data_IF_810132951982
#
_entry.id   IF_810132951982
#
_cell.length_a   1.000
_cell.length_b   1.000
_cell.length_c   1.000
_cell.angle_alpha   90.00
_cell.angle_beta   90.00
_cell.angle_gamma   90.00
#
_symmetry.space_group_name_H-M   'P 1'
#
loop_
_entity.id
_entity.type
_entity.pdbx_description
1 polymer ?
#
# COMPACT_ATOMS: atom_id res chain seq x y z
N UNK A 1 -11.29 16.31 -16.81
CA UNK A 1 -11.22 16.61 -15.01
C UNK A 1 -12.00 15.75 -14.42
N UNK A 2 -11.49 15.39 -13.09
CA UNK A 2 -12.21 14.59 -12.09
C UNK A 2 -11.51 15.04 -10.79
N UNK A 3 -12.11 14.63 -9.62
CA UNK A 3 -11.88 15.34 -8.00
C UNK A 3 -10.92 14.73 -7.94
N UNK A 4 -10.36 13.53 -8.28
CA UNK A 4 -8.63 13.13 -8.17
C UNK A 4 -8.02 14.40 -8.82
N UNK A 5 -7.93 14.73 -9.89
CA UNK A 5 -7.63 15.74 -10.43
C UNK A 5 -7.10 17.27 -9.42
N UNK A 6 -8.39 17.19 -9.21
CA UNK A 6 -8.79 19.03 -8.20
C UNK A 6 -7.80 18.09 -6.80
N UNK A 7 -8.12 17.34 -6.19
CA UNK A 7 -7.76 16.97 -5.32
C UNK A 7 -5.65 16.95 -5.13
N UNK A 8 -5.62 16.36 -6.35
CA UNK A 8 -3.74 16.37 -6.63
C UNK A 8 -3.31 17.63 -6.64
N UNK A 9 -3.63 18.30 -7.26
CA UNK A 9 -3.45 20.28 -7.55
C UNK A 9 -3.63 20.87 -6.17
N UNK A 10 -4.55 20.69 -4.75
CA UNK A 10 -4.63 21.07 -3.97
C UNK A 10 -4.20 20.77 -2.55
N UNK A 11 -3.43 19.12 -3.01
CA UNK A 11 -2.17 18.53 -2.18
C UNK A 11 -1.24 18.67 -2.81
N UNK A 12 -0.78 19.41 -3.51
CA UNK A 12 0.64 19.00 -4.41
C UNK A 12 2.36 18.45 -3.68
N UNK A 13 1.84 19.40 -2.41
CA UNK A 13 2.74 19.76 -1.59
C UNK A 13 2.52 18.55 -0.32
N UNK A 14 1.65 17.48 -0.51
CA UNK A 14 1.98 16.25 0.33
C UNK A 14 2.01 15.26 -0.47
N UNK A 15 3.35 14.27 -0.44
CA UNK A 15 3.50 13.11 -1.21
C UNK A 15 2.60 12.15 -0.78
N UNK A 16 2.10 12.09 0.90
CA UNK A 16 1.38 10.57 0.61
C UNK A 16 -0.10 10.66 0.73
N UNK A 17 -0.78 11.55 0.59
CA UNK A 17 -1.81 11.88 0.06
C UNK A 17 -1.64 11.81 -1.74
N UNK A 18 -1.26 12.21 -2.27
CA UNK A 18 -0.87 12.22 -3.62
C UNK A 18 -0.66 10.59 -4.52
N UNK A 19 0.20 10.06 -3.31
CA UNK A 19 -0.10 8.66 -3.38
C UNK A 19 -0.82 7.98 -2.91
N UNK A 20 -2.01 8.23 -2.11
CA UNK A 20 -3.12 7.64 -1.74
C UNK A 20 -4.18 7.66 -2.53
N UNK A 21 -4.11 9.01 -3.61
CA UNK A 21 -5.21 9.36 -4.95
C UNK A 21 -4.76 8.22 -5.87
N UNK A 22 -3.52 8.42 -6.04
CA UNK A 22 -2.88 7.83 -7.23
C UNK A 22 -3.24 5.97 -7.25
N UNK A 23 -3.21 5.41 -5.56
CA UNK A 23 -3.93 3.77 -5.34
C UNK A 23 -5.60 4.22 -5.80
N UNK A 24 -6.30 5.12 -5.60
CA UNK A 24 -7.55 5.21 -6.02
C UNK A 24 -7.47 5.07 -7.53
N UNK A 25 -6.94 5.89 -7.80
CA UNK A 25 -6.65 5.79 -9.69
C UNK A 25 -6.90 4.74 -10.17
N UNK A 26 -5.83 4.41 -9.96
CA UNK A 26 -4.93 2.86 -10.48
C UNK A 26 -6.11 1.75 -10.13
N UNK A 27 -6.87 2.09 -9.25
CA UNK A 27 -7.99 0.62 -9.02
C UNK A 27 -9.40 1.16 -9.12
N UNK A 28 -9.72 2.26 -9.58
CA UNK A 28 -11.08 2.36 -10.21
C UNK A 28 -11.06 2.91 -11.59
N UNK A 29 -9.81 3.63 -11.81
CA UNK A 29 -9.88 4.09 -13.52
C UNK A 29 -10.62 3.70 -14.34
N UNK A 30 -10.38 2.10 -14.52
CA UNK A 30 -10.54 1.64 -15.74
C UNK A 30 -12.46 0.47 -15.24
N UNK A 31 -12.56 0.76 -14.03
CA UNK A 31 -14.06 0.77 -13.71
C UNK A 31 -15.63 1.64 -14.01
N UNK A 32 -14.97 2.62 -14.10
CA UNK A 32 -15.93 3.88 -14.19
C UNK A 32 -16.10 3.85 -15.89
N UNK A 33 -17.21 3.89 -15.91
CA UNK A 33 -18.12 3.92 -17.58
C UNK A 33 -18.15 5.15 -17.95
N UNK A 34 -16.98 5.58 -19.16
CA UNK A 34 -17.01 6.50 -19.54
C UNK A 34 -18.08 7.51 -20.07
N UNK A 35 -19.28 7.19 -20.09
CA UNK A 35 -20.34 8.24 -20.32
C UNK A 35 -20.68 8.56 -19.10
N UNK A 36 -20.50 8.16 -17.76
CA UNK A 36 -21.14 8.83 -16.30
C UNK A 36 -20.36 9.84 -15.83
N UNK A 37 -21.16 10.76 -15.45
CA UNK A 37 -20.44 12.07 -15.37
C UNK A 37 -21.11 12.66 -14.18
N UNK A 38 -20.53 13.36 -13.82
CA UNK A 38 -20.65 14.34 -12.22
C UNK A 38 -21.03 15.61 -12.57
N UNK A 39 -22.67 15.69 -12.43
CA UNK A 39 -23.15 17.43 -12.40
C UNK A 39 -23.58 17.65 -11.58
N UNK A 40 -24.04 19.38 -11.48
CA UNK A 40 -24.62 19.77 -10.25
C UNK A 40 -26.01 19.54 -11.21
N UNK A 41 -27.18 18.82 -10.56
CA UNK A 41 -28.80 19.36 -10.56
C UNK A 41 -29.21 20.62 -10.39
N UNK A 42 -30.46 21.28 -10.91
CA UNK A 42 -31.12 22.50 -11.16
C UNK A 42 -31.08 23.06 -9.52
N UNK A 43 -30.89 22.20 -8.61
CA UNK A 43 -30.86 22.39 -6.98
C UNK A 43 -29.66 23.09 -6.66
N UNK A 44 -28.82 22.62 -7.03
CA UNK A 44 -27.00 22.53 -6.94
C UNK A 44 -26.59 21.71 -6.38
N UNK A 45 -27.05 20.56 -6.24
CA UNK A 45 -26.97 18.90 -5.41
C UNK A 45 -25.77 18.33 -7.06
N UNK A 46 -24.80 17.62 -5.97
CA UNK A 46 -23.81 16.84 -6.75
C UNK A 46 -24.51 15.61 -6.99
N UNK A 47 -24.87 15.55 -8.17
CA UNK A 47 -25.30 13.69 -9.08
C UNK A 47 -24.74 13.21 -9.87
N UNK A 48 -25.10 12.05 -10.42
CA UNK A 48 -24.11 11.13 -11.51
C UNK A 48 -25.37 10.93 -12.26
N UNK A 49 -24.94 11.59 -13.64
CA UNK A 49 -25.28 11.81 -14.79
C UNK A 49 -25.17 10.56 -15.52
N UNK A 50 -26.54 9.41 -16.14
CA UNK A 50 -26.41 8.49 -16.62
C UNK A 50 -27.13 8.38 -17.73
N UNK A 51 -26.32 7.70 -18.90
CA UNK A 51 -27.47 7.62 -20.03
C UNK A 51 -28.46 6.73 -19.84
N UNK A 52 -29.56 7.33 -20.04
CA UNK A 52 -31.25 6.26 -20.18
C UNK A 52 -30.82 5.12 -20.79
N UNK A 53 -30.59 4.39 -20.68
CA UNK A 53 -31.06 2.51 -21.55
C UNK A 53 -32.45 2.81 -22.42
N UNK A 54 -33.13 3.11 -22.08
CA UNK A 54 -34.43 3.41 -22.86
C UNK A 54 -34.65 4.03 -23.88
N UNK A 55 -34.01 5.72 -23.22
CA UNK A 55 -34.04 6.57 -24.46
C UNK A 55 -32.49 7.39 -24.96
N UNK A 56 -32.33 7.44 -26.13
CA UNK A 56 -31.09 7.75 -26.11
C UNK A 56 -30.11 9.00 -26.00
N UNK A 57 -31.77 9.34 -26.06
CA UNK A 57 -31.31 11.55 -26.10
C UNK A 57 -31.79 11.91 -24.14
N UNK A 58 -32.01 10.55 -23.52
CA UNK A 58 -32.37 11.02 -21.81
C UNK A 58 -31.35 10.21 -21.01
N UNK A 59 -30.99 11.26 -19.82
CA UNK A 59 -30.00 11.11 -18.90
C UNK A 59 -31.37 10.71 -18.01
N UNK A 60 -30.37 9.82 -16.99
CA UNK A 60 -31.34 9.20 -15.28
C UNK A 60 -29.57 10.21 -14.73
N UNK A 61 -30.44 10.62 -13.25
CA UNK A 61 -29.66 11.39 -12.63
C UNK A 61 -29.90 10.70 -11.05
N UNK A 62 -28.91 10.31 -10.83
CA UNK A 62 -28.62 9.26 -8.98
C UNK A 62 -28.00 9.99 -8.43
N UNK A 63 -28.42 9.27 -7.20
CA UNK A 63 -27.43 10.26 -6.08
C UNK A 63 -25.96 9.76 -6.17
N UNK A 64 -25.14 10.60 -5.24
CA UNK A 64 -23.75 9.85 -5.47
C UNK A 64 -22.90 8.75 -4.60
N UNK A 65 -24.39 8.98 -3.73
CA UNK A 65 -24.36 7.63 -2.43
C UNK A 65 -24.49 6.54 -2.96
N UNK A 66 -24.96 6.22 -4.18
CA UNK A 66 -25.37 5.08 -4.73
C UNK A 66 -23.98 4.26 -5.34
N UNK A 67 -23.15 4.98 -4.95
CA UNK A 67 -21.92 4.67 -5.80
C UNK A 67 -20.57 4.53 -4.71
N UNK A 68 -19.66 3.82 -4.90
CA UNK A 68 -18.35 4.20 -4.07
C UNK A 68 -17.72 5.11 -3.98
N UNK A 69 -17.34 5.74 -2.75
CA UNK A 69 -16.43 7.29 -3.44
C UNK A 69 -15.38 6.84 -3.83
N UNK A 70 -14.18 5.86 -4.12
CA UNK A 70 -13.44 5.88 -5.09
C UNK A 70 -13.53 5.94 -6.34
N UNK A 71 -14.80 5.27 -6.50
CA UNK A 71 -14.98 5.52 -8.36
C UNK A 71 -16.06 6.57 -8.71
N UNK A 72 -16.68 7.47 -7.65
CA UNK A 72 -16.77 8.64 -7.78
C UNK A 72 -15.44 9.48 -8.17
N UNK A 73 -14.40 9.27 -7.29
CA UNK A 73 -13.48 10.24 -7.44
C UNK A 73 -12.57 10.37 -9.10
N UNK A 74 -13.19 8.93 -9.22
CA UNK A 74 -12.39 8.62 -10.68
C UNK A 74 -13.28 9.31 -12.26
N UNK A 75 -15.00 9.48 -11.51
CA UNK A 75 -15.87 9.92 -12.70
C UNK A 75 -15.38 11.30 -13.14
N UNK A 76 -16.03 11.79 -14.81
CA UNK A 76 -15.53 13.00 -15.64
C UNK A 76 -16.56 14.00 -14.71
N UNK A 77 -15.87 15.49 -14.85
CA UNK A 77 -16.76 16.27 -14.57
C UNK A 77 -17.52 16.95 -15.73
N UNK A 78 -18.82 16.72 -15.92
CA UNK A 78 -19.18 17.37 -17.43
C UNK A 78 -18.68 18.83 -17.60
N UNK A 79 -19.34 19.25 -16.73
CA UNK A 79 -19.36 21.05 -16.54
C UNK A 79 -17.69 22.03 -17.22
N UNK A 80 -17.98 22.63 -18.08
CA UNK A 80 -17.35 23.71 -18.66
C UNK A 80 -16.48 24.32 -18.08
N UNK A 81 -15.09 24.16 -17.77
CA UNK A 81 -14.03 25.06 -17.26
C UNK A 81 -14.21 26.24 -16.23
N UNK A 82 -15.30 26.07 -15.65
CA UNK A 82 -15.63 26.88 -14.02
C UNK A 82 -15.05 26.71 -12.91
N UNK A 83 -14.27 27.74 -12.21
CA UNK A 83 -13.12 27.29 -11.09
C UNK A 83 -14.69 27.38 -9.97
N UNK A 84 -15.23 28.12 -10.10
CA UNK A 84 -16.53 28.29 -9.26
C UNK A 84 -17.54 27.07 -8.85
N UNK A 85 -17.74 26.75 -9.90
CA UNK A 85 -18.32 25.24 -10.28
C UNK A 85 -17.77 23.93 -9.97
N UNK A 86 -16.47 23.46 -10.26
CA UNK A 86 -15.35 22.73 -9.65
C UNK A 86 -15.29 23.00 -8.33
N UNK A 87 -15.15 24.03 -7.37
CA UNK A 87 -14.93 24.53 -5.48
C UNK A 87 -16.41 24.09 -5.45
N UNK A 88 -17.45 23.86 -6.14
CA UNK A 88 -18.53 24.07 -5.29
C UNK A 88 -19.39 22.37 -5.30
N UNK A 89 -18.80 21.78 -6.32
CA UNK A 89 -18.84 20.34 -6.83
C UNK A 89 -17.37 19.24 -5.56
N UNK A 90 -16.59 20.52 -5.80
CA UNK A 90 -15.61 19.62 -4.22
C UNK A 90 -15.80 20.05 -2.83
N UNK A 91 -16.47 20.75 -2.57
CA UNK A 91 -16.62 21.53 -1.65
C UNK A 91 -18.01 19.95 -0.97
N UNK A 92 -19.10 19.88 -1.63
CA UNK A 92 -20.08 18.99 -1.60
C UNK A 92 -19.85 17.58 -1.14
N UNK A 93 -18.58 17.29 -2.18
CA UNK A 93 -17.77 16.14 -2.03
C UNK A 93 -17.09 15.58 -0.83
N UNK A 94 -16.22 16.92 -0.36
CA UNK A 94 -15.81 16.63 0.80
C UNK A 94 -16.87 16.67 1.88
N UNK A 95 -18.19 17.54 1.26
CA UNK A 95 -19.03 16.97 3.39
C UNK A 95 -18.68 16.15 3.37
N UNK A 96 -19.46 15.34 2.18
CA UNK A 96 -19.82 13.83 2.07
C UNK A 96 -18.82 12.86 2.91
N UNK A 97 -17.75 13.20 2.39
CA UNK A 97 -16.72 12.09 2.33
C UNK A 97 -15.62 12.27 3.10
N UNK A 98 -15.13 13.33 3.63
CA UNK A 98 -14.20 14.04 4.29
C UNK A 98 -13.74 12.81 5.65
N UNK A 99 -14.55 12.31 6.30
CA UNK A 99 -14.10 11.33 7.50
C UNK A 99 -13.59 10.13 6.86
N UNK A 100 -14.64 9.18 5.61
CA UNK A 100 -13.57 8.18 4.91
C UNK A 100 -12.28 8.34 4.79
N UNK A 101 -12.06 9.76 3.58
CA UNK A 101 -11.09 9.81 2.77
C UNK A 101 -10.08 10.34 4.12
N UNK A 102 -10.25 11.05 5.09
CA UNK A 102 -8.75 10.61 6.62
C UNK A 102 -8.53 9.22 7.03
N UNK A 103 -9.93 8.21 7.02
CA UNK A 103 -9.34 7.04 7.30
C UNK A 103 -8.89 6.98 6.46
N UNK A 104 -8.75 6.52 5.33
CA UNK A 104 -8.07 6.29 3.62
C UNK A 104 -6.40 6.47 3.81
N UNK A 105 -6.67 7.68 3.97
CA UNK A 105 -5.26 8.54 3.98
C UNK A 105 -4.17 8.11 5.10
N UNK A 106 -4.92 8.05 6.35
CA UNK A 106 -4.33 7.24 7.50
C UNK A 106 -3.88 5.48 7.04
N UNK A 107 -4.87 5.01 6.31
CA UNK A 107 -4.09 3.26 6.12
C UNK A 107 -3.46 3.20 5.21
N UNK A 108 -3.47 4.09 4.43
CA UNK A 108 -2.19 4.20 2.95
C UNK A 108 -1.07 3.94 3.49
N UNK A 109 -0.95 5.67 4.43
CA UNK A 109 0.59 5.64 5.83
C UNK A 109 1.09 4.82 6.53
N UNK A 110 -0.24 3.72 6.96
CA UNK A 110 -0.07 2.91 7.82
C UNK A 110 0.94 1.45 6.58
N UNK A 111 0.44 1.61 5.66
CA UNK A 111 1.01 0.48 4.65
C UNK A 111 2.15 0.43 4.19
N UNK A 112 2.56 2.16 3.93
CA UNK A 112 3.68 2.49 3.99
C UNK A 112 5.04 2.11 5.26
N UNK A 113 4.68 1.99 6.16
CA UNK A 113 5.01 2.17 7.57
C UNK A 113 5.71 0.69 7.03
N UNK A 114 4.51 -0.38 7.08
CA UNK A 114 4.45 -1.99 7.13
C UNK A 114 5.35 -2.06 6.03
N UNK A 115 5.34 -1.31 4.81
CA UNK A 115 6.31 -1.88 3.38
C UNK A 115 8.11 -1.69 4.11
N UNK A 116 8.00 -0.55 4.27
CA UNK A 116 9.72 0.05 5.14
C UNK A 116 9.69 -0.77 6.39
N UNK A 117 9.07 -1.52 6.95
CA UNK A 117 9.31 -2.30 8.39
C UNK A 117 9.93 -4.07 7.48
N UNK A 118 9.12 -4.23 6.99
CA UNK A 118 9.17 -5.51 6.04
C UNK A 118 10.85 -5.08 5.27
N UNK A 119 11.05 -4.43 4.61
CA UNK A 119 12.21 -3.85 3.83
C UNK A 119 13.75 -3.82 5.56
N UNK A 120 13.32 -3.22 6.37
CA UNK A 120 14.55 -3.27 7.17
C UNK A 120 14.41 -4.76 8.00
N UNK A 121 13.34 -5.17 8.01
CA UNK A 121 13.77 -6.84 8.59
C UNK A 121 14.29 -7.87 7.64
N UNK A 122 14.16 -7.75 6.22
CA UNK A 122 14.84 -8.18 5.06
C UNK A 122 16.31 -8.18 5.26
N UNK A 123 16.86 -6.79 5.38
CA UNK A 123 18.23 -6.49 5.69
C UNK A 123 18.58 -7.28 6.93
N UNK A 124 18.17 -6.96 8.16
CA UNK A 124 18.29 -7.77 9.24
C UNK A 124 18.84 -8.87 9.04
N UNK A 125 17.75 -9.61 8.53
CA UNK A 125 17.68 -11.50 7.96
C UNK A 125 18.99 -11.33 6.97
N UNK A 126 18.95 -10.68 6.10
CA UNK A 126 20.31 -10.91 5.21
C UNK A 126 21.80 -10.34 5.81
N UNK A 127 21.88 -9.78 6.55
CA UNK A 127 22.56 -9.12 7.52
C UNK A 127 23.20 -10.22 8.27
N UNK A 128 22.60 -10.90 9.43
CA UNK A 128 22.97 -12.00 9.80
C UNK A 128 22.92 -12.90 9.60
N UNK A 129 22.65 -13.26 8.11
CA UNK A 129 22.95 -14.35 7.30
C UNK A 129 24.17 -14.58 6.60
N UNK A 130 24.47 -13.51 5.97
CA UNK A 130 26.13 -13.43 5.35
C UNK A 130 26.68 -13.00 6.63
N UNK A 131 26.86 -12.20 7.78
CA UNK A 131 27.70 -12.18 8.49
C UNK A 131 28.13 -13.98 9.20
N UNK A 132 27.33 -14.15 9.26
CA UNK A 132 27.38 -16.15 10.35
C UNK A 132 27.76 -17.24 8.67
N UNK A 133 27.50 -16.81 7.49
CA UNK A 133 28.79 -17.28 6.19
C UNK A 133 29.98 -17.14 6.46
N UNK A 134 30.53 -15.51 6.63
CA UNK A 134 31.79 -15.15 7.00
C UNK A 134 32.53 -15.31 7.89
N UNK A 135 31.83 -15.46 9.03
CA UNK A 135 32.50 -16.01 10.34
C UNK A 135 32.64 -17.58 10.04
N UNK A 136 32.07 -18.27 9.84
CA UNK A 136 32.02 -19.68 9.39
C UNK A 136 33.36 -19.96 8.27
N UNK A 137 33.63 -19.12 7.45
CA UNK A 137 34.67 -18.91 6.81
C UNK A 137 35.43 -18.96 7.32
N UNK A 138 36.01 -17.79 7.87
CA UNK A 138 37.35 -17.25 8.43
C UNK A 138 37.63 -18.62 9.44
N UNK A 139 36.74 -18.53 10.32
CA UNK A 139 36.86 -19.42 11.36
C UNK A 139 37.35 -20.74 10.98
N UNK A 140 37.01 -21.29 10.02
CA UNK A 140 37.53 -22.44 9.10
C UNK A 140 38.85 -22.24 8.53
N UNK A 141 39.27 -21.49 8.09
CA UNK A 141 40.03 -20.76 6.92
C UNK A 141 41.32 -20.95 8.30
N UNK A 142 41.28 -20.33 9.41
CA UNK A 142 42.01 -20.37 10.58
C UNK A 142 42.39 -21.40 11.40
N UNK A 143 41.06 -22.26 11.37
CA UNK A 143 41.31 -23.73 11.82
C UNK A 143 42.33 -24.64 10.83
N UNK A 144 42.43 -24.41 9.99
CA UNK A 144 43.61 -24.93 8.87
C UNK A 144 44.60 -24.60 8.65
N UNK A 145 44.79 -23.25 8.78
CA UNK A 145 46.45 -22.64 8.23
C UNK A 145 47.19 -22.29 10.00
N UNK A 146 46.63 -22.34 10.66
CA UNK A 146 47.23 -22.26 11.96
C UNK A 146 46.83 -23.41 13.08
N UNK A 147 47.71 -24.46 12.56
CA UNK A 147 48.05 -25.93 13.19
C UNK A 147 48.40 -26.10 14.48
N UNK A 148 49.46 -24.95 15.23
CA UNK A 148 49.85 -24.99 16.14
C UNK A 148 48.99 -24.18 17.43
N UNK A 149 47.64 -24.18 17.25
CA UNK A 149 46.70 -23.52 18.25
C UNK A 149 46.76 -24.63 19.70
N UNK A 150 46.24 -24.26 20.40
CA UNK A 150 46.09 -25.28 21.51
C UNK A 150 44.70 -25.36 21.36
N UNK A 151 44.27 -27.01 21.95
CA UNK A 151 43.65 -27.62 22.07
C UNK A 151 42.23 -26.66 22.80
N UNK A 152 42.30 -26.17 23.69
CA UNK A 152 41.22 -25.19 23.90
C UNK A 152 40.05 -23.84 23.33
N UNK A 153 41.78 -23.35 22.20
CA UNK A 153 41.09 -22.64 21.10
C UNK A 153 40.38 -23.12 20.53
N UNK A 154 40.84 -24.21 20.00
CA UNK A 154 40.20 -24.85 18.80
C UNK A 154 39.15 -25.74 18.90
N UNK A 155 38.46 -26.28 20.20
CA UNK A 155 37.55 -26.21 20.92
C UNK A 155 36.28 -25.35 20.64
N UNK A 156 37.11 -23.73 21.01
CA UNK A 156 35.84 -22.63 21.00
C UNK A 156 35.47 -21.94 19.41
N UNK A 157 36.49 -22.51 18.37
CA UNK A 157 36.39 -22.33 17.32
C UNK A 157 35.45 -23.13 16.69
N UNK A 158 35.04 -24.25 17.05
CA UNK A 158 34.08 -25.75 16.43
C UNK A 158 32.92 -25.39 16.88
N UNK A 159 32.96 -24.78 18.33
CA UNK A 159 31.20 -24.26 19.32
C UNK A 159 31.06 -23.40 18.43
N UNK A 160 31.78 -22.22 17.86
CA UNK A 160 31.55 -20.61 17.24
C UNK A 160 30.95 -21.87 15.60
N UNK A 161 31.29 -22.30 14.67
CA UNK A 161 30.87 -22.24 13.71
C UNK A 161 29.80 -23.13 13.89
N UNK A 162 29.58 -24.16 14.96
CA UNK A 162 28.44 -25.09 14.63
C UNK A 162 27.00 -23.91 15.42
N UNK A 163 27.54 -23.10 16.53
CA UNK A 163 26.56 -22.68 16.86
C UNK A 163 26.20 -21.03 15.71
N UNK A 164 27.19 -20.48 14.95
CA UNK A 164 26.66 -19.48 13.88
C UNK A 164 26.26 -20.38 13.09
N UNK A 165 25.99 -21.37 12.58
CA UNK A 165 25.56 -22.73 11.71
C UNK A 165 24.26 -22.90 11.88
N UNK A 166 23.68 -23.11 13.10
CA UNK A 166 22.55 -23.24 13.39
C UNK A 166 21.60 -21.57 14.02
N UNK A 167 22.33 -20.55 14.32
CA UNK A 167 21.94 -19.49 14.38
C UNK A 167 21.02 -18.82 12.86
N UNK A 168 22.00 -19.25 11.26
CA UNK A 168 21.44 -19.26 10.41
C UNK A 168 20.44 -19.71 10.18
N UNK A 169 20.46 -21.13 10.14
CA UNK A 169 19.03 -21.81 9.61
C UNK A 169 18.06 -21.42 10.83
N UNK A 170 18.06 -21.60 12.12
CA UNK A 170 16.62 -20.63 12.46
C UNK A 170 16.53 -19.85 11.88
N UNK A 171 17.42 -18.50 11.66
CA UNK A 171 17.01 -17.19 10.98
C UNK A 171 16.13 -17.56 9.51
N UNK A 172 16.66 -18.59 8.47
CA UNK A 172 16.56 -18.65 7.67
C UNK A 172 15.21 -19.14 7.63
N UNK A 173 14.22 -20.28 8.40
CA UNK A 173 13.43 -20.98 8.78
C UNK A 173 12.13 -20.22 9.32
N UNK A 174 12.79 -19.07 10.16
CA UNK A 174 11.45 -17.83 10.74
C UNK A 174 11.21 -17.21 10.34
N UNK A 175 11.87 -16.67 8.59
CA UNK A 175 11.76 -15.75 8.09
C UNK A 175 10.24 -14.94 7.68
N UNK A 176 9.88 -16.23 7.04
CA UNK A 176 8.23 -16.09 6.33
C UNK A 176 7.23 -16.14 7.26
N UNK A 177 7.20 -16.56 8.19
CA UNK A 177 6.41 -16.97 9.85
C UNK A 177 6.32 -15.27 10.42
N UNK A 178 7.62 -14.94 10.72
CA UNK A 178 8.17 -13.51 11.25
C UNK A 178 7.44 -12.33 10.39
N UNK A 179 7.78 -12.50 9.16
CA UNK A 179 7.11 -11.45 8.68
C UNK A 179 5.61 -11.61 7.98
N UNK A 180 4.65 -12.81 7.64
CA UNK A 180 3.63 -13.09 7.84
C UNK A 180 2.74 -12.34 9.13
N UNK A 181 2.93 -12.85 10.01
CA UNK A 181 2.76 -11.99 11.25
C UNK A 181 2.77 -10.55 11.48
N UNK A 182 4.25 -10.10 10.61
CA UNK A 182 3.87 -8.53 10.73
C UNK A 182 2.94 -7.94 9.98
N UNK A 183 2.87 -8.23 8.35
CA UNK A 183 1.61 -7.91 7.48
C UNK A 183 0.54 -8.23 8.15
N UNK A 184 -0.15 -8.98 8.81
CA UNK A 184 -1.64 -9.24 9.53
C UNK A 184 -1.56 -8.82 10.67
N UNK A 185 -0.86 -8.39 11.36
CA UNK A 185 -0.83 -6.95 12.15
C UNK A 185 -1.32 -5.89 11.43
N UNK A 186 -0.54 -5.75 10.72
CA UNK A 186 -0.83 -3.86 10.17
C UNK A 186 -2.03 -4.02 9.00
N UNK A 187 -2.59 -5.07 8.56
CA UNK A 187 -3.86 -5.33 7.34
C UNK A 187 -4.90 -5.36 8.60
N UNK A 188 -4.70 -5.52 9.90
CA UNK A 188 -5.95 -6.18 10.98
C UNK A 188 -6.05 -4.77 11.27
N UNK A 189 -5.00 -3.46 11.38
CA UNK A 189 -5.34 -1.80 11.99
C UNK A 189 -6.11 -1.47 10.38
N UNK A 190 -6.25 -1.68 9.49
CA UNK A 190 -7.05 -1.22 8.09
C UNK A 190 -8.61 -1.04 8.33
N UNK A 191 -9.14 0.06 8.45
CA UNK A 191 -10.36 0.16 8.83
C UNK A 191 -11.00 0.69 6.93
N UNK A 192 -10.95 0.51 5.87
CA UNK A 192 -10.87 0.91 4.62
C UNK A 192 -11.36 -0.29 4.21
N UNK A 193 -12.91 -0.86 4.67
CA UNK A 193 -12.97 -2.31 3.75
C UNK A 193 -12.50 -2.33 2.40
N UNK A 194 -12.78 -1.55 1.35
CA UNK A 194 -12.42 -2.03 0.05
C UNK A 194 -11.14 -1.83 -0.37
N UNK A 195 -10.35 -1.24 0.32
CA UNK A 195 -8.94 -0.97 0.34
C UNK A 195 -8.03 -2.35 1.30
N UNK A 196 -8.87 -2.66 2.43
CA UNK A 196 -8.57 -4.15 3.15
C UNK A 196 -8.80 -5.47 2.18
N UNK A 197 -9.41 -5.44 1.61
CA UNK A 197 -9.86 -6.37 0.22
C UNK A 197 -8.82 -6.71 -0.90
N UNK A 198 -8.03 -5.19 -1.26
CA UNK A 198 -7.39 -5.11 -2.39
C UNK A 198 -5.93 -5.43 -1.68
N UNK A 199 -5.82 -5.01 -0.39
CA UNK A 199 -4.18 -5.43 0.23
C UNK A 199 -4.60 -6.86 0.47
N UNK A 200 -5.59 -7.58 0.74
CA UNK A 200 -5.44 -9.12 0.85
C UNK A 200 -5.27 -10.28 -0.37
N UNK A 201 -5.83 -9.62 -1.47
CA UNK A 201 -5.26 -10.01 -3.01
C UNK A 201 -3.55 -9.87 -3.03
N UNK A 202 -3.40 -8.85 -2.83
CA UNK A 202 -1.71 -8.64 -2.75
C UNK A 202 -1.20 -9.37 -1.80
N UNK A 203 -1.96 -9.67 -0.81
CA UNK A 203 -0.94 -10.22 0.52
C UNK A 203 -0.03 -10.86 0.10
N UNK A 204 -0.03 -12.02 -1.22
CA UNK A 204 1.31 -12.78 -1.79
C UNK A 204 2.09 -12.06 -2.07
N UNK A 205 1.95 -11.03 -2.72
CA UNK A 205 3.29 -9.73 -2.98
C UNK A 205 4.10 -9.15 -2.30
N UNK A 206 3.14 -8.72 -0.64
CA UNK A 206 3.65 -8.58 0.11
C UNK A 206 4.61 -9.41 0.93
N UNK A 207 4.47 -10.81 0.76
CA UNK A 207 5.27 -12.06 1.33
C UNK A 207 6.04 -12.46 0.38
N UNK A 208 5.84 -12.33 -1.44
CA UNK A 208 7.04 -11.95 -1.83
C UNK A 208 8.07 -10.94 -2.39
N UNK A 209 7.80 -9.89 -1.39
CA UNK A 209 8.99 -8.96 -0.76
C UNK A 209 10.13 -9.58 -0.32
N UNK A 210 9.75 -10.67 0.51
CA UNK A 210 11.02 -11.45 1.22
C UNK A 210 11.43 -11.81 0.58
N UNK A 211 11.63 -12.78 -0.75
CA UNK A 211 12.19 -13.48 -1.42
C UNK A 211 13.12 -12.52 -2.10
#
# INVERSE_FOLDING_TARGET
MTIIDILEKKYSSNPSIIRSLEIIKDNFINLVNDNYELVLDVKGQLKVRIPSLQNKNEYEYKEISDYDYPLVMCMRISEIKNKDIYKHILNQFIDLYKDKLDVFFKDVVTVDKLTKKIKETKKIINFITYFSIFLVILTSISLCVFLNISNMIRYIMVIVIVGSFLAMLTVQFTKEERVKKIVDGYISIIKTDWYQRELNKQNIFFCNLIE
#
